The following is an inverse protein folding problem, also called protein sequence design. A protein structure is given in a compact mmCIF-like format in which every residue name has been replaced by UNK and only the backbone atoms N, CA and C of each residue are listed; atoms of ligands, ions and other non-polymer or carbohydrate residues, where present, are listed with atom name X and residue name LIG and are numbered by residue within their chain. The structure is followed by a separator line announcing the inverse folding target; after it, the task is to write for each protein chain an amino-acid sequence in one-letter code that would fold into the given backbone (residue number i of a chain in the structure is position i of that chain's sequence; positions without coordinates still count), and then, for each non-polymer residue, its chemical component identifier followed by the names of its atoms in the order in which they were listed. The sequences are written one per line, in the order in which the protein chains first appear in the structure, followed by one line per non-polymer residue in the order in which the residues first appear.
data_IF_088495201101
#
_entry.id   IF_088495201101
#
_cell.length_a   1.000
_cell.length_b   1.000
_cell.length_c   1.000
_cell.angle_alpha   90.00
_cell.angle_beta   90.00
_cell.angle_gamma   90.00
#
_symmetry.space_group_name_H-M   'P 1'
#
loop_
_entity.id
_entity.type
_entity.pdbx_description
1 polymer ?
#
# COMPACT_ATOMS: atom_id res chain seq x y z
N UNK A 1 -11.27 -28.01 16.83
CA UNK A 1 -9.72 -28.33 17.10
C UNK A 1 -9.39 -28.56 15.71
N UNK A 2 -9.21 -27.41 14.79
CA UNK A 2 -8.72 -27.05 13.73
C UNK A 2 -7.26 -27.40 13.49
N UNK A 3 -6.11 -27.87 13.21
CA UNK A 3 -4.85 -27.72 12.88
C UNK A 3 -4.62 -26.47 12.01
N UNK A 4 -4.08 -25.71 12.37
CA UNK A 4 -3.58 -24.70 11.30
C UNK A 4 -2.47 -25.02 11.19
N UNK A 5 -2.21 -25.62 9.70
CA UNK A 5 -0.58 -25.97 9.22
C UNK A 5 -0.05 -24.97 8.71
N UNK A 6 1.26 -24.54 9.77
CA UNK A 6 1.79 -23.59 9.81
C UNK A 6 2.85 -23.73 7.97
N UNK A 7 2.41 -22.95 7.00
CA UNK A 7 3.21 -22.84 6.19
C UNK A 7 4.05 -21.59 6.38
N UNK A 8 5.44 -22.47 6.10
CA UNK A 8 6.26 -21.36 5.89
C UNK A 8 6.56 -21.12 4.63
N UNK A 9 6.50 -19.56 4.60
CA UNK A 9 7.00 -18.86 3.51
C UNK A 9 8.80 -19.27 3.46
N UNK A 10 8.93 -20.10 2.79
CA UNK A 10 9.94 -20.27 2.44
C UNK A 10 10.71 -19.23 1.79
N UNK A 11 11.53 -18.53 2.53
CA UNK A 11 12.35 -17.33 2.19
C UNK A 11 13.68 -17.68 1.00
N UNK A 12 13.37 -18.14 -0.33
CA UNK A 12 14.28 -18.37 -1.33
C UNK A 12 15.25 -17.82 -0.99
N UNK A 13 16.76 -18.27 -0.88
CA UNK A 13 17.89 -17.47 -1.16
C UNK A 13 18.30 -16.32 -2.12
N UNK A 14 18.76 -15.44 -1.76
CA UNK A 14 18.75 -14.56 -2.49
C UNK A 14 19.78 -14.58 -3.66
N UNK A 15 19.96 -15.67 -4.67
CA UNK A 15 20.23 -15.42 -5.81
C UNK A 15 19.25 -16.40 -7.04
N UNK A 16 18.63 -16.02 -6.72
CA UNK A 16 17.35 -16.61 -8.17
C UNK A 16 17.35 -15.49 -9.11
N UNK A 17 18.25 -14.72 -9.53
CA UNK A 17 17.63 -13.38 -10.70
C UNK A 17 16.47 -14.34 -11.44
N UNK A 18 15.14 -13.56 -11.51
CA UNK A 18 14.26 -13.48 -12.93
C UNK A 18 15.16 -13.57 -13.89
N UNK A 19 15.10 -14.90 -14.63
CA UNK A 19 15.22 -15.24 -16.01
C UNK A 19 14.36 -14.20 -16.59
N UNK A 20 14.68 -13.48 -17.41
CA UNK A 20 13.94 -12.26 -18.29
C UNK A 20 12.95 -12.65 -18.78
N UNK A 21 11.45 -12.42 -17.90
CA UNK A 21 10.32 -12.65 -18.20
C UNK A 21 9.48 -11.18 -19.18
N UNK A 22 9.60 -11.77 -20.06
CA UNK A 22 8.41 -10.99 -20.66
C UNK A 22 7.41 -10.83 -19.97
N UNK A 23 6.77 -9.65 -20.10
CA UNK A 23 5.61 -9.07 -19.21
C UNK A 23 4.62 -10.24 -19.68
N UNK A 24 3.78 -11.02 -18.83
CA UNK A 24 2.10 -11.66 -18.55
C UNK A 24 1.47 -10.77 -19.23
N UNK A 25 1.29 -11.68 -20.76
CA UNK A 25 -0.02 -10.87 -21.42
C UNK A 25 -1.17 -10.24 -20.55
N UNK A 26 -1.67 -9.10 -20.41
CA UNK A 26 -2.92 -9.39 -19.82
C UNK A 26 -3.08 -8.17 -18.54
N UNK A 27 -2.19 -8.51 -17.80
CA UNK A 27 -2.35 -7.23 -16.36
C UNK A 27 -2.28 -5.88 -16.50
N UNK A 28 -3.32 -5.31 -16.97
CA UNK A 28 -3.08 -3.68 -16.79
C UNK A 28 -3.98 -2.94 -15.48
N UNK A 29 -3.49 -3.80 -14.07
CA UNK A 29 -4.39 -3.15 -13.14
C UNK A 29 -3.32 -4.13 -12.16
N UNK A 30 -3.07 -2.62 -11.28
CA UNK A 30 -1.52 -3.49 -10.05
C UNK A 30 -2.39 -2.91 -8.32
N UNK A 31 -1.95 -3.47 -7.55
CA UNK A 31 -2.41 -3.18 -6.05
C UNK A 31 -1.20 -3.20 -5.15
N UNK A 32 -1.27 -1.79 -4.67
CA UNK A 32 -0.22 -1.58 -3.80
C UNK A 32 -1.07 -1.56 -2.28
N UNK A 33 -0.46 -2.60 -1.74
CA UNK A 33 -0.80 -3.47 -0.71
C UNK A 33 -0.01 -3.29 0.43
N UNK A 34 -0.29 -3.24 2.30
CA UNK A 34 0.76 -3.28 2.96
C UNK A 34 -0.09 -2.42 4.25
N UNK A 35 0.30 -2.64 5.51
CA UNK A 35 -0.32 -2.28 6.42
C UNK A 35 -0.22 -0.75 6.73
N UNK A 36 -1.32 -0.11 7.39
CA UNK A 36 -1.42 1.58 7.37
C UNK A 36 -0.15 1.90 8.05
N UNK A 37 0.68 2.89 7.93
CA UNK A 37 2.17 3.78 8.34
C UNK A 37 2.73 2.99 7.68
N UNK A 38 2.69 2.07 6.84
CA UNK A 38 4.19 1.55 6.16
C UNK A 38 4.63 2.37 5.30
N UNK A 39 4.38 3.39 5.18
CA UNK A 39 5.08 4.20 3.61
C UNK A 39 4.21 3.49 2.42
N UNK A 40 2.72 3.07 2.12
CA UNK A 40 2.20 2.84 1.00
C UNK A 40 1.87 4.19 0.35
N UNK A 41 1.79 5.19 1.05
CA UNK A 41 0.96 5.97 0.31
C UNK A 41 2.22 7.51 -0.30
N UNK A 42 3.26 6.85 -0.06
CA UNK A 42 4.84 7.22 -0.47
C UNK A 42 4.79 6.68 -1.57
N UNK A 43 5.11 5.29 -1.28
CA UNK A 43 5.60 4.30 -2.60
C UNK A 43 4.22 4.68 -3.92
N UNK A 44 2.82 4.80 -3.64
CA UNK A 44 1.81 4.61 -4.43
C UNK A 44 2.26 6.85 -5.22
N UNK A 45 2.78 7.19 -4.40
CA UNK A 45 3.00 8.93 -4.97
C UNK A 45 4.43 8.88 -5.67
N UNK A 46 5.04 8.02 -5.50
CA UNK A 46 6.44 7.99 -6.62
C UNK A 46 6.12 7.23 -7.59
N UNK A 47 5.39 5.78 -8.00
CA UNK A 47 4.88 5.52 -8.55
C UNK A 47 4.05 6.16 -9.41
N UNK A 48 3.34 6.45 -9.19
CA UNK A 48 2.21 7.43 -10.28
C UNK A 48 3.15 8.86 -10.41
N UNK A 49 4.26 9.50 -10.58
CA UNK A 49 5.05 9.86 -11.16
C UNK A 49 5.16 9.45 -12.15
N UNK A 50 5.47 8.39 -12.76
CA UNK A 50 5.98 7.26 -13.78
C UNK A 50 4.55 8.06 -14.94
N UNK A 51 4.72 7.95 -16.07
CA UNK A 51 3.98 8.35 -17.11
C UNK A 51 2.83 7.20 -17.31
N UNK A 52 3.83 6.43 -17.28
CA UNK A 52 2.84 5.14 -17.75
C UNK A 52 1.96 4.37 -16.77
N UNK A 53 1.73 5.19 -15.53
CA UNK A 53 1.23 4.71 -14.16
C UNK A 53 0.03 5.68 -14.08
N UNK A 54 -1.29 4.65 -14.18
CA UNK A 54 -2.65 6.10 -13.95
C UNK A 54 -3.23 5.17 -12.36
N UNK A 55 -4.07 5.80 -12.28
CA UNK A 55 -3.88 6.08 -10.70
C UNK A 55 -5.51 6.69 -10.37
N UNK A 56 -6.52 6.40 -9.27
CA UNK A 56 -7.83 7.16 -8.83
C UNK A 56 -6.74 8.23 -8.51
N UNK A 57 -7.35 9.55 -8.91
CA UNK A 57 -7.15 11.39 -8.05
C UNK A 57 -7.99 11.25 -7.34
N UNK A 58 -7.68 12.40 -6.60
CA UNK A 58 -9.37 13.21 -5.73
C UNK A 58 -10.43 13.83 -6.40
N UNK A 59 -10.29 13.59 -8.06
CA UNK A 59 -11.57 13.78 -8.98
C UNK A 59 -11.72 12.78 -9.23
N UNK A 60 -11.61 11.83 -9.56
CA UNK A 60 -12.65 10.21 -9.79
C UNK A 60 -13.07 9.77 -8.54
N UNK A 61 -12.65 10.19 -7.50
CA UNK A 61 -13.31 9.97 -6.06
C UNK A 61 -14.45 10.79 -5.68
N UNK A 62 -13.92 11.99 -5.81
CA UNK A 62 -15.02 13.04 -5.86
C UNK A 62 -16.50 12.83 -6.50
N UNK A 63 -16.13 12.45 -7.64
CA UNK A 63 -17.49 12.43 -8.77
C UNK A 63 -17.25 10.60 -9.48
N UNK A 64 -17.22 10.07 -8.58
CA UNK A 64 -17.34 8.29 -8.42
C UNK A 64 -19.20 8.13 -8.94
N UNK A 65 -19.65 8.96 -8.55
CA UNK A 65 -21.43 8.41 -8.43
C UNK A 65 -21.97 8.46 -9.91
N UNK A 66 -21.00 9.71 -11.06
CA UNK A 66 -21.11 9.77 -12.25
C UNK A 66 -21.05 9.09 -12.82
N UNK A 67 -22.02 8.45 -13.77
CA UNK A 67 -21.59 7.36 -14.83
C UNK A 67 -20.43 7.33 -16.08
N UNK A 68 -19.81 8.60 -16.44
CA UNK A 68 -19.40 8.64 -16.94
C UNK A 68 -18.04 9.31 -16.87
N UNK A 69 -17.61 9.80 -15.68
CA UNK A 69 -16.32 9.88 -15.02
C UNK A 69 -16.33 11.07 -15.84
N UNK A 70 -17.06 12.94 -15.10
CA UNK A 70 -16.66 14.31 -15.39
C UNK A 70 -15.19 14.29 -14.74
N UNK A 71 -14.02 13.22 -14.71
CA UNK A 71 -12.83 13.50 -14.15
C UNK A 71 -12.18 13.77 -15.40
N UNK A 72 -11.39 15.45 -15.21
CA UNK A 72 -10.45 15.24 -16.53
C UNK A 72 -9.61 14.44 -16.56
N UNK A 73 -9.46 13.72 -17.60
CA UNK A 73 -8.37 12.81 -18.15
C UNK A 73 -6.88 13.84 -17.83
N UNK A 74 -6.65 13.44 -17.05
CA UNK A 74 -5.57 14.28 -16.32
C UNK A 74 -3.72 13.22 -16.74
N UNK A 75 -3.90 13.56 -18.18
CA UNK A 75 -2.95 13.46 -19.21
C UNK A 75 -1.44 12.87 -17.71
N UNK A 76 -1.06 11.58 -17.80
CA UNK A 76 0.04 10.99 -17.20
C UNK A 76 1.09 11.70 -17.91
N UNK A 77 1.14 11.98 -18.59
CA UNK A 77 2.49 12.83 -18.97
C UNK A 77 3.17 14.49 -18.22
N UNK A 78 2.31 14.54 -17.32
CA UNK A 78 3.13 15.73 -16.63
C UNK A 78 3.77 15.34 -15.51
N UNK A 79 5.05 14.99 -15.45
CA UNK A 79 6.09 14.35 -14.49
C UNK A 79 6.45 15.63 -13.98
N UNK A 80 7.30 16.81 -14.23
CA UNK A 80 7.58 17.50 -13.41
C UNK A 80 6.26 18.45 -13.14
N UNK A 81 4.88 18.79 -13.44
CA UNK A 81 3.79 19.09 -12.80
C UNK A 81 3.18 18.42 -11.82
N UNK A 82 3.36 17.09 -11.76
CA UNK A 82 3.44 15.85 -10.46
C UNK A 82 4.16 16.06 -9.39
N UNK A 83 5.98 16.56 -9.49
CA UNK A 83 6.93 16.52 -8.80
C UNK A 83 6.22 18.00 -7.62
N UNK A 84 6.02 19.07 -8.53
CA UNK A 84 5.89 20.09 -7.73
C UNK A 84 4.78 20.45 -7.13
N UNK A 85 3.42 19.80 -7.79
CA UNK A 85 2.16 19.35 -6.85
C UNK A 85 2.57 18.41 -5.51
N UNK A 86 2.78 17.10 -5.32
CA UNK A 86 2.89 16.30 -4.37
C UNK A 86 4.03 16.35 -3.61
N UNK A 87 5.28 16.95 -3.61
CA UNK A 87 6.17 16.72 -3.06
C UNK A 87 6.90 18.51 -2.52
N UNK A 88 7.21 18.42 -1.65
CA UNK A 88 8.27 19.85 -1.27
C UNK A 88 9.33 19.62 -1.34
N UNK A 89 9.99 20.63 -1.45
CA UNK A 89 11.37 21.15 -1.97
C UNK A 89 12.44 20.58 -0.38
N UNK A 90 12.39 19.08 -0.45
CA UNK A 90 13.34 18.84 1.03
C UNK A 90 13.39 16.99 1.70
N UNK A 91 12.14 16.86 0.63
CA UNK A 91 12.53 15.05 0.42
C UNK A 91 11.18 14.67 1.48
N UNK A 92 11.52 14.38 2.30
CA UNK A 92 10.25 13.79 3.33
C UNK A 92 9.10 14.00 3.72
N UNK A 93 8.97 15.54 3.48
CA UNK A 93 7.41 16.30 4.08
C UNK A 93 6.37 15.88 2.99
N UNK A 94 5.76 15.10 3.61
CA UNK A 94 4.39 14.34 2.34
C UNK A 94 3.46 15.43 2.45
N UNK A 95 2.98 16.34 3.12
CA UNK A 95 2.01 17.18 2.97
C UNK A 95 1.66 18.61 3.86
N UNK A 96 2.78 19.21 3.93
CA UNK A 96 3.09 20.30 4.97
C UNK A 96 2.91 21.75 3.89
N UNK A 97 1.56 22.20 4.36
CA UNK A 97 1.61 23.87 4.36
C UNK A 97 1.48 24.10 2.47
N UNK A 98 0.15 23.28 2.04
CA UNK A 98 0.12 23.63 0.46
C UNK A 98 -0.30 24.77 -0.02
N UNK A 99 0.31 25.41 -1.06
CA UNK A 99 -0.43 26.42 -1.56
C UNK A 99 -1.64 26.07 -1.96
N UNK A 100 -2.71 26.72 -2.54
CA UNK A 100 -4.23 26.09 -2.97
C UNK A 100 -3.84 25.98 -4.26
N UNK A 101 -3.27 26.15 -5.30
CA UNK A 101 -2.94 25.68 -6.72
C UNK A 101 -2.47 24.22 -6.43
N UNK A 102 -2.25 23.63 -5.33
CA UNK A 102 -1.56 22.03 -4.98
C UNK A 102 -2.63 21.32 -4.70
N UNK A 103 -3.86 22.35 -4.26
CA UNK A 103 -5.09 21.05 -3.76
C UNK A 103 -5.75 21.42 -4.81
N UNK A 104 -5.90 21.73 -5.80
CA UNK A 104 -6.83 21.52 -7.02
C UNK A 104 -6.16 20.40 -8.45
N UNK A 105 -4.53 20.78 -7.59
CA UNK A 105 -3.96 19.76 -9.01
C UNK A 105 -4.22 18.02 -8.46
N UNK A 106 -4.66 17.25 -9.68
CA UNK A 106 -5.12 15.60 -9.59
C UNK A 106 -3.90 14.78 -8.42
N UNK A 107 -3.97 14.66 -7.23
CA UNK A 107 -3.01 14.09 -6.43
C UNK A 107 -4.12 12.12 -6.33
N UNK A 108 -3.08 11.38 -6.24
CA UNK A 108 -3.22 9.94 -6.25
C UNK A 108 -4.68 9.58 -4.53
N UNK A 109 -5.05 9.23 -4.68
CA UNK A 109 -6.70 8.98 -3.92
C UNK A 109 -6.61 7.44 -3.66
N UNK A 110 -7.16 7.19 -2.16
CA UNK A 110 -7.31 5.86 -2.27
C UNK A 110 -8.69 5.31 -2.80
N UNK A 111 -9.56 6.44 -3.38
CA UNK A 111 -10.77 5.85 -4.54
C UNK A 111 -11.78 4.83 -3.95
N UNK A 112 -11.72 4.71 -2.34
CA UNK A 112 -13.05 4.11 -1.36
C UNK A 112 -14.63 4.47 -2.63
N UNK A 113 -14.73 5.18 -2.49
CA UNK A 113 -16.29 5.52 -3.45
C UNK A 113 -16.20 5.23 -4.96
N UNK A 114 -15.62 5.17 -5.32
CA UNK A 114 -15.37 4.29 -7.12
C UNK A 114 -15.48 2.66 -6.99
N UNK A 115 -14.80 2.04 -5.57
CA UNK A 115 -15.06 0.87 -5.23
C UNK A 115 -17.06 0.94 -4.91
N UNK A 116 -17.42 1.70 -3.99
CA UNK A 116 -18.75 1.57 -3.39
C UNK A 116 -19.29 1.82 -4.30
N UNK A 117 -19.29 2.81 -5.55
CA UNK A 117 -20.21 3.06 -6.47
C UNK A 117 -20.18 2.01 -7.69
N UNK A 118 -19.52 0.87 -7.41
CA UNK A 118 -19.55 -0.26 -8.01
C UNK A 118 -20.33 -1.66 -6.93
N UNK A 119 -20.41 -0.89 -5.79
CA UNK A 119 -20.78 -2.10 -4.92
C UNK A 119 -20.19 -2.96 -4.53
N UNK A 120 -19.00 -2.61 -4.08
CA UNK A 120 -17.70 -3.11 -3.65
C UNK A 120 -17.76 -2.78 -1.98
N UNK A 121 -17.91 -4.17 -1.45
CA UNK A 121 -18.02 -3.96 0.31
C UNK A 121 -16.52 -3.70 0.25
N UNK A 122 -16.61 -3.03 1.65
CA UNK A 122 -15.15 -2.17 2.46
C UNK A 122 -14.44 -3.28 2.95
N UNK A 123 -15.36 -4.58 3.95
CA UNK A 123 -15.21 -5.28 4.73
C UNK A 123 -15.93 -6.85 3.90
N UNK A 124 -15.62 -7.40 2.84
CA UNK A 124 -16.34 -8.20 1.98
C UNK A 124 -16.00 -9.76 3.25
N UNK A 125 -17.51 -9.92 3.67
CA UNK A 125 -17.51 -11.85 4.55
C UNK A 125 -15.97 -12.69 3.47
N UNK A 126 -15.78 -13.60 4.71
CA UNK A 126 -14.73 -14.60 3.83
C UNK A 126 -15.14 -15.18 2.38
N UNK A 127 -16.74 -15.70 2.80
CA UNK A 127 -17.18 -16.50 1.71
C UNK A 127 -17.86 -15.10 0.35
N UNK A 128 -18.07 -14.11 0.67
CA UNK A 128 -18.23 -12.76 -0.44
C UNK A 128 -17.65 -13.81 -1.62
N UNK A 129 -19.01 -13.92 -2.59
CA UNK A 129 -18.41 -13.68 -4.47
C UNK A 129 -19.46 -12.50 -4.59
N UNK A 130 -18.48 -11.93 -5.37
CA UNK A 130 -18.82 -10.78 -6.37
C UNK A 130 -19.88 -11.22 -7.43
N UNK A 131 -20.59 -10.12 -7.45
CA UNK A 131 -21.88 -10.50 -8.97
C UNK A 131 -21.06 -10.35 -10.24
N UNK A 132 -21.45 -10.73 -11.53
CA UNK A 132 -20.81 -9.57 -12.65
C UNK A 132 -21.00 -8.30 -12.97
N UNK A 133 -22.31 -7.74 -12.42
CA UNK A 133 -22.22 -6.35 -12.71
C UNK A 133 -21.05 -5.45 -11.53
N UNK A 134 -21.16 -5.76 -10.66
CA UNK A 134 -20.49 -5.04 -9.77
C UNK A 134 -18.62 -5.49 -10.33
N UNK A 135 -18.40 -6.71 -10.92
CA UNK A 135 -17.47 -6.72 -11.30
C UNK A 135 -16.58 -6.28 -12.72
N UNK A 136 -17.69 -6.10 -13.74
CA UNK A 136 -17.92 -5.26 -14.60
C UNK A 136 -18.13 -3.70 -14.75
N UNK A 137 -18.40 -3.75 -13.55
CA UNK A 137 -18.36 -1.63 -13.24
C UNK A 137 -17.52 -1.35 -12.49
N UNK A 138 -16.71 -2.19 -12.02
CA UNK A 138 -15.27 -2.46 -11.68
C UNK A 138 -13.82 -2.32 -12.55
N UNK A 139 -14.31 -3.10 -13.43
CA UNK A 139 -13.27 -3.29 -14.30
C UNK A 139 -13.34 -2.33 -15.62
N UNK A 140 -14.71 -1.44 -15.66
CA UNK A 140 -14.98 -0.89 -16.90
C UNK A 140 -14.24 0.58 -16.26
N UNK A 141 -14.63 0.67 -14.88
CA UNK A 141 -14.08 2.12 -14.39
C UNK A 141 -12.69 2.31 -13.89
N UNK A 142 -11.40 1.15 -13.85
CA UNK A 142 -10.29 1.04 -13.76
C UNK A 142 -9.93 1.45 -14.96
N UNK A 143 -10.76 0.70 -16.09
CA UNK A 143 -9.94 0.87 -17.85
C UNK A 143 -10.51 2.21 -17.93
N UNK A 144 -11.48 3.00 -17.80
CA UNK A 144 -11.74 4.40 -18.21
C UNK A 144 -10.93 5.27 -17.71
N UNK A 145 -10.20 5.33 -16.25
CA UNK A 145 -9.22 5.98 -16.02
C UNK A 145 -7.92 5.70 -16.35
N UNK A 146 -7.75 4.49 -16.78
CA UNK A 146 -6.56 4.23 -17.07
C UNK A 146 -5.83 4.32 -18.43
N UNK A 147 -7.19 4.72 -19.44
CA UNK A 147 -7.08 4.94 -21.12
C UNK A 147 -7.61 6.35 -21.20
N UNK A 148 -8.06 7.18 -20.17
CA UNK A 148 -8.20 8.55 -20.21
C UNK A 148 -6.59 9.56 -19.57
N UNK A 149 -6.18 8.92 -18.61
CA UNK A 149 -5.07 8.87 -18.21
C UNK A 149 -3.63 8.94 -18.95
N UNK A 150 -3.29 8.02 -20.40
CA UNK A 150 -3.11 7.59 -21.27
C UNK A 150 -1.72 6.46 -20.70
N UNK A 151 -2.16 5.88 -19.46
CA UNK A 151 -1.38 4.94 -18.67
C UNK A 151 -1.55 3.39 -19.58
N UNK A 152 -0.20 2.78 -19.07
CA UNK A 152 -0.41 1.50 -19.57
C UNK A 152 -0.15 0.32 -18.44
N UNK A 153 -0.31 0.57 -17.07
CA UNK A 153 -1.25 0.08 -15.97
C UNK A 153 -2.12 1.10 -15.03
N UNK A 154 -3.25 0.37 -14.49
CA UNK A 154 -3.52 0.81 -13.77
C UNK A 154 -2.87 0.42 -11.99
N UNK A 155 -2.92 1.44 -11.38
CA UNK A 155 -2.38 1.23 -9.75
C UNK A 155 -3.35 1.62 -8.91
N UNK A 156 -4.25 0.93 -7.66
CA UNK A 156 -4.94 1.10 -6.77
C UNK A 156 -4.05 0.78 -5.61
N UNK A 157 -4.40 2.11 -4.18
CA UNK A 157 -3.75 1.68 -3.44
C UNK A 157 -4.76 2.01 -2.24
N UNK A 158 -4.86 1.31 -1.39
CA UNK A 158 -5.54 1.27 -0.53
C UNK A 158 -5.63 0.52 0.66
N UNK A 159 -5.69 0.44 2.02
CA UNK A 159 -5.35 -0.21 3.30
C UNK A 159 -6.52 -1.21 3.59
N UNK A 160 -7.55 -1.01 3.39
CA UNK A 160 -8.77 -2.03 2.85
C UNK A 160 -8.79 -2.81 1.96
N UNK A 161 -7.75 -2.55 0.60
CA UNK A 161 -7.53 -3.31 -0.32
C UNK A 161 -7.01 -4.99 0.36
N UNK A 162 -6.32 -4.60 1.72
CA UNK A 162 -5.60 -5.92 2.60
C UNK A 162 -6.71 -6.98 2.68
N UNK A 163 -8.03 -6.53 3.09
CA UNK A 163 -8.62 -7.60 3.29
C UNK A 163 -9.75 -8.25 1.70
N UNK A 164 -9.60 -7.19 0.76
CA UNK A 164 -10.38 -7.25 -0.43
C UNK A 164 -9.14 -8.48 -1.51
N UNK A 165 -7.81 -8.63 -1.78
CA UNK A 165 -6.67 -9.59 -2.20
C UNK A 165 -7.76 -10.62 -2.99
N UNK A 166 -8.39 -11.11 -2.22
CA UNK A 166 -9.01 -12.58 -3.18
C UNK A 166 -10.01 -12.25 -4.06
N UNK A 167 -10.97 -11.07 -3.71
CA UNK A 167 -12.17 -10.40 -4.23
C UNK A 167 -11.51 -9.64 -5.68
N UNK A 168 -10.44 -9.06 -5.41
CA UNK A 168 -9.76 -8.63 -6.45
C UNK A 168 -9.13 -9.05 -7.78
N UNK A 169 -8.60 -10.70 -6.93
CA UNK A 169 -8.11 -11.13 -7.73
C UNK A 169 -9.32 -11.99 -8.83
N UNK A 170 -10.42 -12.09 -8.31
CA UNK A 170 -11.67 -12.61 -9.13
C UNK A 170 -12.07 -11.33 -9.70
N UNK A 171 -11.70 -10.68 -9.49
CA UNK A 171 -12.10 -9.47 -10.90
C UNK A 171 -11.37 -8.92 -11.69
N UNK A 172 -10.46 -9.29 -11.20
CA UNK A 172 -8.92 -9.20 -12.17
C UNK A 172 -7.76 -10.17 -11.90
N UNK A 173 -8.36 -11.29 -12.76
CA UNK A 173 -7.40 -12.71 -12.70
C UNK A 173 -5.84 -12.42 -13.05
N UNK A 174 -5.24 -11.14 -13.74
CA UNK A 174 -4.36 -10.87 -14.35
C UNK A 174 -3.56 -10.05 -13.50
N UNK A 175 -3.91 -9.11 -12.16
CA UNK A 175 -3.67 -8.22 -11.29
C UNK A 175 -2.11 -8.51 -10.38
N UNK A 176 -1.17 -7.66 -10.74
CA UNK A 176 -0.10 -7.70 -10.05
C UNK A 176 -0.20 -6.68 -8.74
N UNK A 177 0.40 -7.63 -7.42
CA UNK A 177 0.33 -6.97 -6.04
C UNK A 177 2.08 -6.51 -5.77
N UNK A 178 2.06 -5.30 -5.38
CA UNK A 178 3.13 -5.00 -4.54
C UNK A 178 2.91 -4.70 -3.26
N UNK A 179 3.54 -5.65 -2.39
CA UNK A 179 3.82 -5.57 -0.97
C UNK A 179 4.31 -5.21 -0.63
N UNK A 180 4.30 -4.00 0.30
CA UNK A 180 5.25 -3.02 1.07
C UNK A 180 4.99 -3.48 2.51
N UNK A 181 6.23 -4.04 2.89
CA UNK A 181 6.97 -3.87 4.48
C UNK A 181 7.34 -3.21 5.16
N UNK A 182 6.93 -3.17 6.64
CA UNK A 182 8.09 -1.86 7.29
C UNK A 182 7.99 -2.84 8.81
N UNK A 183 9.12 -2.05 9.45
CA UNK A 183 9.05 -2.89 11.22
C UNK A 183 8.36 -2.39 11.98
N UNK A 184 7.40 -2.94 12.36
CA UNK A 184 6.26 -3.13 13.31
C UNK A 184 6.56 -1.98 14.17
N UNK A 185 7.50 -2.00 14.93
CA UNK A 185 7.75 -0.82 16.09
C UNK A 185 7.68 0.62 15.23
N UNK A 186 8.29 0.76 14.13
CA UNK A 186 8.11 2.09 13.45
C UNK A 186 6.48 2.54 12.62
N UNK A 187 5.91 1.16 12.32
CA UNK A 187 4.43 1.66 12.32
C UNK A 187 3.89 1.67 13.51
N UNK A 188 4.06 1.16 14.92
CA UNK A 188 3.33 0.96 16.00
C UNK A 188 3.52 2.69 16.50
N UNK A 189 4.85 3.33 16.35
CA UNK A 189 5.39 4.47 16.26
C UNK A 189 4.30 5.39 15.57
N UNK A 190 4.60 5.14 14.42
CA UNK A 190 3.80 6.32 13.46
C UNK A 190 2.61 6.24 13.66
N UNK A 191 1.52 4.53 14.36
CA UNK A 191 0.05 4.60 14.47
C UNK A 191 -0.36 5.80 15.39
N UNK A 192 0.58 5.85 16.43
CA UNK A 192 0.32 6.16 17.93
C UNK A 192 0.25 7.76 17.91
N UNK A 193 0.84 8.66 17.08
CA UNK A 193 1.09 9.41 16.93
C UNK A 193 -0.10 10.36 15.46
N UNK A 194 -1.19 9.33 15.23
CA UNK A 194 -1.68 9.95 14.42
C UNK A 194 -3.41 10.68 14.86
N UNK A 195 -4.08 11.51 14.81
CA UNK A 195 -5.03 12.16 15.94
C UNK A 195 -6.14 11.30 15.24
N UNK A 196 -6.70 10.73 14.37
CA UNK A 196 -7.06 9.97 13.57
C UNK A 196 -7.59 8.70 14.18
N UNK A 197 -6.11 7.89 14.56
CA UNK A 197 -6.53 6.78 15.07
C UNK A 197 -7.49 6.43 15.83
N UNK A 198 -7.78 7.87 17.38
CA UNK A 198 -8.24 7.66 18.05
C UNK A 198 -9.93 7.02 18.13
N UNK A 199 -10.53 7.92 17.25
CA UNK A 199 -11.78 7.52 16.79
C UNK A 199 -11.93 6.48 15.20
N UNK A 200 -10.86 5.61 15.13
CA UNK A 200 -10.72 4.73 14.20
C UNK A 200 -11.33 3.63 14.81
N UNK A 201 -12.30 2.89 14.02
CA UNK A 201 -12.85 1.56 14.40
C UNK A 201 -12.13 0.65 13.70
N UNK A 202 -11.33 -0.57 14.92
CA UNK A 202 -10.47 -1.39 14.71
C UNK A 202 -11.18 -2.59 13.93
N UNK A 203 -10.41 -2.63 12.95
CA UNK A 203 -11.70 -3.81 11.88
C UNK A 203 -11.87 -5.04 12.61
N UNK A 204 -10.95 -5.81 13.64
CA UNK A 204 -10.70 -7.06 14.18
C UNK A 204 -11.28 -6.95 15.56
N UNK A 205 -11.55 -5.92 15.90
CA UNK A 205 -12.46 -5.78 17.24
C UNK A 205 -13.58 -5.52 17.59
N UNK A 206 -13.75 -4.09 16.68
CA UNK A 206 -14.76 -3.17 16.32
C UNK A 206 -15.04 -2.33 17.13
N UNK A 207 -13.89 -1.88 18.31
CA UNK A 207 -14.32 -0.74 18.98
C UNK A 207 -13.23 0.54 18.45
N UNK A 208 -13.25 1.16 19.23
CA UNK A 208 -12.11 3.04 18.85
C UNK A 208 -10.88 2.39 19.09
N UNK A 209 -9.83 2.62 18.59
CA UNK A 209 -8.68 2.64 19.59
C UNK A 209 -8.70 3.56 21.44
N UNK A 210 -9.19 4.69 21.49
CA UNK A 210 -10.01 5.47 22.83
C UNK A 210 -10.69 4.46 23.62
N UNK A 211 -11.46 3.68 22.60
CA UNK A 211 -12.30 3.03 23.68
C UNK A 211 -11.63 1.80 24.45
N UNK A 212 -10.50 1.10 23.17
CA UNK A 212 -9.87 0.21 24.23
C UNK A 212 -8.73 0.33 24.91
N UNK A 213 -8.08 1.93 25.01
CA UNK A 213 -7.82 2.50 25.77
C UNK A 213 -8.32 2.86 26.95
N UNK A 214 -9.19 3.29 26.91
CA UNK A 214 -10.29 3.32 28.27
C UNK A 214 -10.60 1.95 29.26
N UNK A 215 -10.72 0.61 28.36
CA UNK A 215 -10.69 -0.47 28.96
C UNK A 215 -10.05 -0.48 29.36
N UNK A 216 -7.98 -0.09 29.60
CA UNK A 216 -7.08 -0.36 30.09
C UNK A 216 -6.03 -0.77 29.17
N UNK A 217 -6.44 -0.69 27.62
CA UNK A 217 -5.40 -1.68 26.74
C UNK A 217 -4.33 -0.02 26.90
N UNK A 218 -3.08 -0.19 26.67
CA UNK A 218 -1.68 0.48 26.54
C UNK A 218 -1.82 1.11 24.74
N UNK A 219 -1.32 2.34 24.23
CA UNK A 219 -1.59 2.58 23.34
C UNK A 219 -0.89 2.17 22.47
N UNK A 220 0.46 2.07 22.15
CA UNK A 220 1.47 1.35 21.47
C UNK A 220 1.07 -0.27 21.73
N UNK A 221 0.84 -0.84 22.84
CA UNK A 221 0.21 -2.61 22.19
C UNK A 221 -0.76 -2.27 21.21
N UNK A 222 -1.98 -1.57 21.58
CA UNK A 222 -2.76 -1.46 20.57
C UNK A 222 -2.77 -0.99 19.17
N UNK A 223 -1.68 -0.43 19.05
CA UNK A 223 -0.92 -0.20 17.71
C UNK A 223 -0.26 -1.07 17.03
N UNK A 224 0.71 -2.03 17.73
CA UNK A 224 2.00 -3.08 17.71
C UNK A 224 0.71 -4.07 17.45
N UNK A 225 -0.64 -4.51 18.36
CA UNK A 225 -1.49 -5.55 17.41
C UNK A 225 -2.41 -5.29 16.51
N UNK A 226 -2.50 -3.66 16.10
CA UNK A 226 -3.18 -3.35 14.68
C UNK A 226 -1.95 -3.89 13.42
N UNK A 227 -0.74 -3.53 13.66
CA UNK A 227 -0.22 -4.06 12.70
C UNK A 227 -0.05 -5.62 12.45
N UNK A 228 -0.02 -6.63 13.71
CA UNK A 228 0.45 -7.91 13.42
C UNK A 228 -1.16 -8.19 12.89
N UNK A 229 -1.90 -7.50 13.36
CA UNK A 229 -3.33 -8.21 12.28
C UNK A 229 -3.34 -8.02 11.81
N UNK A 230 -2.89 -6.49 10.67
CA UNK A 230 -2.97 -6.30 9.52
C UNK A 230 -1.88 -7.00 8.67
N UNK A 231 -0.63 -7.55 8.72
CA UNK A 231 -0.01 -8.47 8.54
C UNK A 231 -0.20 -10.06 8.58
N UNK A 232 -1.19 -10.54 9.33
CA UNK A 232 -1.81 -12.17 9.58
C UNK A 232 -3.13 -12.19 8.16
N UNK A 233 -3.74 -10.73 8.08
CA UNK A 233 -4.40 -10.79 7.28
C UNK A 233 -3.90 -10.62 5.67
N UNK A 234 -2.84 -10.54 5.68
CA UNK A 234 -2.11 -9.86 4.23
C UNK A 234 -1.64 -11.18 3.69
N UNK A 235 -1.18 -12.21 4.80
CA UNK A 235 -0.61 -13.40 4.59
C UNK A 235 -2.11 -14.48 4.27
N UNK A 236 -2.92 -13.93 4.63
CA UNK A 236 -3.71 -14.91 4.45
C UNK A 236 -4.73 -14.78 3.12
N UNK A 237 -4.53 -13.37 3.03
CA UNK A 237 -5.17 -13.11 1.67
C UNK A 237 -4.18 -13.31 0.06
N UNK A 238 -2.85 -13.32 0.10
CA UNK A 238 -2.17 -13.17 -0.30
C UNK A 238 -1.78 -14.96 -0.93
N UNK A 239 -2.03 -15.70 0.21
CA UNK A 239 -1.70 -17.18 0.28
C UNK A 239 -2.50 -17.90 -1.19
N UNK A 240 -3.41 -17.41 -1.52
CA UNK A 240 -3.85 -18.08 -3.15
C UNK A 240 -3.60 -17.54 -4.65
N UNK A 241 -3.05 -16.67 -3.58
CA UNK A 241 -2.22 -15.72 -5.28
C UNK A 241 -0.79 -16.48 -5.63
N UNK A 242 -0.42 -16.51 -6.93
CA UNK A 242 0.34 -16.78 -7.77
C UNK A 242 1.64 -16.23 -7.08
N UNK A 243 2.55 -16.55 -6.76
CA UNK A 243 3.54 -16.02 -6.28
C UNK A 243 4.65 -14.92 -7.61
N UNK A 244 4.21 -14.90 -8.48
CA UNK A 244 4.29 -14.48 -10.00
C UNK A 244 4.25 -13.02 -10.03
N UNK A 245 3.10 -12.84 -9.29
CA UNK A 245 2.23 -11.78 -9.54
C UNK A 245 1.83 -11.17 -8.09
N UNK A 246 3.21 -11.39 -7.27
CA UNK A 246 3.44 -10.64 -5.53
C UNK A 246 4.74 -10.14 -6.04
N UNK A 247 4.98 -9.01 -5.79
CA UNK A 247 6.32 -8.47 -5.33
C UNK A 247 6.52 -7.96 -4.13
N UNK A 248 7.27 -8.54 -3.03
CA UNK A 248 7.40 -7.76 -2.17
C UNK A 248 8.51 -7.15 -1.88
N UNK A 249 8.74 -5.77 -1.02
CA UNK A 249 9.69 -4.64 -0.89
C UNK A 249 9.82 -4.56 0.59
N UNK A 250 10.90 -3.73 1.51
CA UNK A 250 10.99 -3.28 2.43
C UNK A 250 11.10 -1.71 2.35
N UNK A 251 10.18 -0.94 3.23
CA UNK A 251 10.59 0.35 3.07
C UNK A 251 11.34 1.08 3.02
N UNK A 252 12.47 0.13 4.23
CA UNK A 252 13.67 0.76 4.95
C UNK A 252 14.95 0.46 3.39
N UNK A 253 14.67 -0.41 2.44
CA UNK A 253 15.38 -0.53 1.47
C UNK A 253 15.04 0.43 0.82
N UNK A 254 13.73 0.45 0.57
CA UNK A 254 13.43 1.48 -0.89
C UNK A 254 13.91 3.19 -0.44
N UNK A 255 14.03 3.29 0.45
CA UNK A 255 14.40 4.51 1.23
C UNK A 255 16.35 4.58 1.13
N UNK A 256 16.65 3.42 1.34
CA UNK A 256 18.15 3.47 1.13
C UNK A 256 18.66 3.25 -0.31
N UNK A 257 17.69 2.61 -1.77
CA UNK A 257 18.42 2.63 -2.84
C UNK A 257 16.78 2.54 -3.67
N UNK A 258 16.27 4.25 -3.56
CA UNK A 258 15.11 4.33 -4.20
C UNK A 258 15.18 4.03 -5.42
N UNK A 259 16.41 4.22 -6.56
CA UNK A 259 16.68 3.61 -8.11
C UNK A 259 16.36 2.24 -7.82
N UNK A 260 17.05 1.72 -7.56
CA UNK A 260 16.86 0.24 -7.65
C UNK A 260 15.78 -0.68 -7.39
N UNK A 261 14.69 0.12 -6.38
CA UNK A 261 13.62 -0.46 -5.37
C UNK A 261 12.59 -0.51 -6.81
N UNK A 262 12.60 0.81 -7.04
CA UNK A 262 11.60 1.68 -8.10
C UNK A 262 12.09 1.10 -9.50
N UNK A 263 12.99 1.08 -9.93
CA UNK A 263 13.40 0.23 -11.34
C UNK A 263 12.90 -1.63 -11.22
N UNK A 264 12.98 -1.83 -9.97
CA UNK A 264 12.27 -3.08 -9.88
C UNK A 264 10.60 -3.33 -9.88
N UNK A 265 10.13 -2.42 -9.46
CA UNK A 265 8.56 -2.38 -9.22
C UNK A 265 8.21 -1.92 -10.50
N UNK A 266 8.69 -1.02 -11.45
CA UNK A 266 8.12 -0.30 -12.66
C UNK A 266 8.11 -1.79 -13.50
N UNK A 267 9.16 -2.07 -13.39
CA UNK A 267 9.46 -3.29 -14.20
C UNK A 267 8.75 -5.01 -13.71
N UNK A 268 8.53 -4.77 -12.93
CA UNK A 268 7.08 -6.54 -12.63
C UNK A 268 5.98 -5.78 -13.07
N UNK A 269 5.73 -4.07 -12.95
CA UNK A 269 4.12 -3.84 -13.43
C UNK A 269 4.08 -3.64 -15.08
N UNK A 270 5.55 -4.07 -15.38
CA UNK A 270 5.47 -4.13 -17.21
C UNK A 270 5.83 -2.66 -17.99
N UNK A 271 6.21 -1.80 -16.67
CA UNK A 271 7.06 -0.28 -17.20
C UNK A 271 8.20 -0.02 -17.89
N UNK A 272 8.35 0.44 -18.61
CA UNK A 272 9.91 1.01 -18.55
C UNK A 272 10.21 1.51 -17.70
N UNK A 273 11.57 1.10 -17.27
CA UNK A 273 12.36 2.43 -16.10
C UNK A 273 13.20 3.58 -16.98
N UNK A 274 12.25 4.90 -17.46
CA UNK A 274 13.17 6.07 -18.22
C UNK A 274 13.56 6.90 -17.08
N UNK A 275 14.75 7.11 -17.79
CA UNK A 275 15.88 8.62 -17.43
C UNK A 275 15.09 9.92 -16.98
N UNK A 276 13.90 9.85 -17.49
CA UNK A 276 13.09 11.36 -16.86
C UNK A 276 12.73 10.93 -15.39
N UNK A 277 12.19 9.58 -15.35
CA UNK A 277 11.65 9.45 -14.09
C UNK A 277 12.78 9.14 -13.12
N UNK A 278 13.83 8.37 -13.36
CA UNK A 278 15.11 8.08 -12.68
C UNK A 278 15.39 9.66 -12.04
N UNK A 279 15.47 10.23 -12.89
CA UNK A 279 15.82 12.00 -12.26
C UNK A 279 15.35 12.73 -11.73
N UNK A 280 13.83 12.19 -11.89
CA UNK A 280 12.23 13.07 -10.89
C UNK A 280 12.42 12.11 -9.20
N UNK A 281 13.39 11.21 -9.13
CA UNK A 281 13.18 10.29 -8.10
C UNK A 281 14.25 11.26 -7.60
N UNK A 282 15.47 10.80 -7.98
CA UNK A 282 17.40 11.75 -7.40
C UNK A 282 16.42 13.15 -7.16
N UNK A 283 15.62 13.88 -7.54
CA UNK A 283 15.42 14.92 -7.23
C UNK A 283 14.83 15.47 -5.66
N UNK A 284 14.49 14.18 -5.63
CA UNK A 284 13.40 13.80 -3.90
C UNK A 284 14.00 14.30 -2.77
N UNK A 285 15.76 13.70 -3.35
CA UNK A 285 16.48 13.43 -2.53
C UNK A 285 15.94 12.28 -1.00
N UNK A 286 15.72 11.49 -1.58
CA UNK A 286 14.98 10.45 -0.59
C UNK A 286 15.84 10.15 0.21
N UNK A 287 15.74 9.94 1.65
CA UNK A 287 16.89 9.77 3.24
C UNK A 287 16.40 8.53 4.12
N UNK A 288 17.38 7.18 4.09
CA UNK A 288 16.66 6.44 5.18
C UNK A 288 16.56 7.13 6.52
N UNK A 289 15.27 7.04 6.91
CA UNK A 289 15.00 7.75 8.25
C UNK A 289 15.48 6.50 9.78
N UNK A 290 15.96 7.30 10.47
CA UNK A 290 16.36 6.62 11.82
C UNK A 290 15.23 5.75 12.32
N UNK A 291 15.14 4.97 12.86
CA UNK A 291 14.26 4.51 13.74
C UNK A 291 13.36 5.32 14.76
N UNK A 292 12.25 5.93 15.00
CA UNK A 292 12.15 6.64 15.80
C UNK A 292 11.97 5.82 17.19
N UNK A 293 10.94 4.61 17.25
CA UNK A 293 10.99 4.42 18.38
C UNK A 293 12.17 3.78 19.15
N UNK A 294 13.42 3.85 18.66
CA UNK A 294 14.97 3.63 19.12
C UNK A 294 15.72 5.06 20.02
N UNK A 295 14.30 6.04 19.78
CA UNK A 295 14.98 7.52 20.83
C UNK A 295 13.30 7.78 21.63
N UNK A 296 13.00 7.55 20.83
CA UNK A 296 10.86 7.83 21.69
C UNK A 296 10.61 6.88 22.93
N UNK A 297 11.42 5.42 22.84
CA UNK A 297 10.59 4.45 23.57
C UNK A 297 11.78 4.44 24.86
N UNK A 298 10.85 4.32 26.20
CA UNK A 298 11.66 3.87 27.08
C UNK A 298 11.41 2.34 27.18
N UNK A 299 12.29 1.50 27.86
CA UNK A 299 12.08 0.14 27.92
C UNK A 299 10.67 -0.81 28.74
N UNK A 300 9.69 -0.27 29.52
CA UNK A 300 8.71 -1.07 29.07
C UNK A 300 7.49 -0.85 28.30
N UNK A 301 8.07 0.65 27.77
CA UNK A 301 6.83 0.62 25.89
C UNK A 301 7.78 -0.60 25.14
N UNK A 302 8.67 -0.41 24.91
CA UNK A 302 9.16 -1.46 23.91
C UNK A 302 9.14 -2.97 23.88
N UNK A 303 9.04 -3.49 25.36
CA UNK A 303 8.29 -4.60 26.09
C UNK A 303 6.51 -4.70 25.64
N UNK A 304 6.12 -3.70 25.93
CA UNK A 304 4.57 -3.87 25.46
C UNK A 304 4.47 -4.13 24.10
N UNK A 305 5.20 -3.04 23.31
CA UNK A 305 5.13 -3.59 21.67
C UNK A 305 5.32 -4.79 21.32
N UNK A 306 6.86 -5.43 22.02
CA UNK A 306 7.41 -7.13 21.78
C UNK A 306 6.44 -7.85 21.82
N UNK A 307 5.70 -7.91 23.15
CA UNK A 307 4.43 -8.80 23.33
C UNK A 307 4.00 -9.29 22.69
N UNK A 308 3.33 -8.49 21.78
CA UNK A 308 2.28 -8.19 20.46
C UNK A 308 3.26 -8.66 18.95
N UNK A 309 4.43 -7.93 19.08
CA UNK A 309 4.77 -7.88 17.76
C UNK A 309 6.21 -8.90 17.70
N UNK A 310 6.66 -9.62 18.36
CA UNK A 310 8.15 -9.97 18.03
C UNK A 310 7.59 -11.40 17.47
N UNK A 311 6.82 -12.52 17.27
CA UNK A 311 7.04 -13.84 16.34
C UNK A 311 6.55 -13.09 15.10
N UNK A 312 6.06 -12.00 14.53
CA UNK A 312 5.84 -11.90 13.46
C UNK A 312 7.01 -11.05 12.77
N UNK A 313 7.60 -9.60 14.10
CA UNK A 313 9.20 -9.51 13.25
C UNK A 313 9.82 -10.43 13.24
N UNK A 314 10.17 -11.52 13.88
CA UNK A 314 10.97 -12.73 13.42
C UNK A 314 10.60 -13.75 12.58
N UNK A 315 9.46 -13.74 12.30
CA UNK A 315 9.69 -14.28 10.96
C UNK A 315 9.40 -13.66 9.80
N UNK A 316 9.27 -12.24 9.76
CA UNK A 316 9.64 -11.24 8.54
C UNK A 316 11.18 -10.85 8.62
N UNK A 317 11.73 -11.15 9.81
CA UNK A 317 14.03 -11.00 9.61
C UNK A 317 13.75 -9.40 10.38
N UNK A 318 12.71 -8.89 10.73
CA UNK A 318 13.28 -7.89 11.50
C UNK A 318 14.25 -7.91 13.12
N UNK A 319 13.92 -9.08 13.23
CA UNK A 319 14.73 -9.49 14.66
C UNK A 319 14.87 -10.81 14.65
N UNK A 320 16.25 -11.17 14.99
CA UNK A 320 17.22 -12.44 15.26
C UNK A 320 15.95 -13.28 15.99
N UNK A 321 15.29 -14.72 15.65
CA UNK A 321 14.79 -15.68 16.20
C UNK A 321 15.79 -15.60 17.42
N UNK A 322 14.82 -15.93 18.40
CA UNK A 322 15.51 -16.33 20.05
C UNK A 322 15.84 -17.46 19.96
N UNK A 323 17.22 -17.98 19.99
CA UNK A 323 17.83 -18.60 20.69
C UNK A 323 17.45 -19.83 21.62
N UNK A 324 16.62 -21.15 20.98
CA UNK A 324 15.85 -22.37 21.77
C UNK A 324 16.74 -22.67 23.36
#
# INVERSE_FOLDING_TARGET
MVAVAALAIDMAPENSQPQSGQPLPGSRVAFLVGAGRSGTTLLQKLLCLHPGIAYISNYESRFAWFPDGLAPGIAAGRLQAKLGAWFDKGGNAYFVGRPWFKKVFPTPNEGESVFAACGVPLFPAPDYVVDEATSSCLRRRFEQIRTRAGGEVFLSKRTANNRRIRLLASIFPGARYVHLLRDGREVAQSLSTVEWWDNHTVWWDGRTAIEMERAGGRRLAICARNWVREMQELEIQLAPIDPAKILTLRFEELLADPLTHLARVVQFLGVEFTPAYAGAITSLNLRPVRPRWEQDWDAAQLDSVLKEEQPMLQRLGYIAPVAS
#
